data_IF_176154380651
#
_entry.id   IF_176154380651
#
_cell.length_a   1.000
_cell.length_b   1.000
_cell.length_c   1.000
_cell.angle_alpha   90.00
_cell.angle_beta   90.00
_cell.angle_gamma   90.00
#
_symmetry.space_group_name_H-M   'P 1'
#
loop_
_entity.id
_entity.type
_entity.pdbx_description
1 polymer ?
#
# COMPACT_ATOMS: atom_id res chain seq x y z
N UNK A 1 -22.32 -23.97 -30.30
CA UNK A 1 -21.77 -23.69 -29.05
C UNK A 1 -20.63 -24.41 -28.48
N UNK A 2 -20.13 -24.04 -28.12
CA UNK A 2 -18.89 -24.16 -27.72
C UNK A 2 -18.33 -24.01 -25.45
N UNK A 3 -18.09 -25.13 -25.02
CA UNK A 3 -19.12 -25.27 -23.38
C UNK A 3 -17.98 -24.70 -23.12
N UNK A 4 -18.87 -22.93 -22.65
CA UNK A 4 -17.60 -22.39 -21.89
C UNK A 4 -17.18 -22.49 -20.36
N UNK A 5 -18.41 -23.76 -19.71
CA UNK A 5 -18.43 -24.48 -18.70
C UNK A 5 -16.41 -25.28 -18.58
N UNK A 6 -16.32 -25.84 -19.23
CA UNK A 6 -15.20 -26.53 -19.48
C UNK A 6 -13.23 -25.65 -19.85
N UNK A 7 -13.70 -24.56 -20.14
CA UNK A 7 -12.61 -23.41 -19.87
C UNK A 7 -12.52 -23.34 -18.58
N UNK A 8 -13.45 -22.93 -17.76
CA UNK A 8 -13.25 -22.67 -16.39
C UNK A 8 -12.53 -23.24 -15.33
N UNK A 9 -13.22 -24.30 -15.75
CA UNK A 9 -12.76 -25.94 -15.32
C UNK A 9 -11.23 -26.06 -15.34
N UNK A 10 -10.53 -25.25 -16.43
CA UNK A 10 -9.21 -25.74 -17.21
C UNK A 10 -7.98 -24.53 -16.52
N UNK A 11 -8.74 -23.53 -15.59
CA UNK A 11 -7.59 -22.59 -15.20
C UNK A 11 -7.35 -22.87 -13.62
N UNK A 12 -6.05 -22.95 -13.02
CA UNK A 12 -5.61 -23.30 -12.05
C UNK A 12 -6.20 -22.46 -11.35
N UNK A 13 -7.16 -22.40 -9.72
CA UNK A 13 -7.95 -21.86 -8.62
C UNK A 13 -7.02 -20.56 -8.37
N UNK A 14 -5.42 -20.92 -8.58
CA UNK A 14 -4.22 -19.92 -7.89
C UNK A 14 -4.36 -18.59 -9.01
N UNK A 15 -4.41 -18.60 -10.21
CA UNK A 15 -4.60 -17.50 -11.50
C UNK A 15 -5.33 -16.68 -10.88
N UNK A 16 -5.25 -15.09 -10.04
CA UNK A 16 -6.00 -14.28 -9.94
C UNK A 16 -6.86 -13.81 -11.68
N UNK A 17 -8.12 -13.84 -11.96
CA UNK A 17 -9.00 -13.23 -13.19
C UNK A 17 -9.71 -12.16 -12.85
N UNK A 18 -9.18 -11.04 -13.58
CA UNK A 18 -9.83 -9.74 -13.68
C UNK A 18 -11.38 -9.95 -14.07
N UNK A 19 -12.47 -9.67 -13.39
CA UNK A 19 -13.45 -9.46 -14.22
C UNK A 19 -13.87 -8.25 -14.38
N UNK A 20 -14.03 -7.55 -15.36
CA UNK A 20 -14.54 -6.30 -15.57
C UNK A 20 -16.11 -6.55 -15.31
N UNK A 21 -16.78 -5.24 -14.91
CA UNK A 21 -18.32 -4.73 -14.61
C UNK A 21 -18.54 -4.92 -16.41
N UNK A 22 -19.89 -5.50 -16.13
CA UNK A 22 -20.79 -5.13 -17.87
C UNK A 22 -20.87 -3.70 -17.68
N UNK A 23 -20.70 -2.89 -18.12
CA UNK A 23 -20.68 -1.71 -18.08
C UNK A 23 -19.91 -0.14 -17.44
N UNK A 24 -18.73 -0.75 -17.46
CA UNK A 24 -17.84 0.24 -17.02
C UNK A 24 -16.80 0.95 -17.77
N UNK A 25 -17.74 1.04 -18.93
CA UNK A 25 -17.02 1.61 -20.48
C UNK A 25 -16.93 3.10 -20.45
N UNK A 26 -17.06 3.97 -19.25
CA UNK A 26 -16.63 5.53 -19.42
C UNK A 26 -15.79 6.09 -18.86
N UNK A 27 -14.66 5.17 -18.45
CA UNK A 27 -13.29 5.97 -17.72
C UNK A 27 -12.02 5.65 -18.51
N UNK A 28 -12.17 5.35 -19.71
CA UNK A 28 -11.14 4.93 -20.46
C UNK A 28 -10.00 6.41 -20.76
N UNK A 29 -11.12 7.63 -21.39
CA UNK A 29 -11.07 8.71 -21.67
C UNK A 29 -10.15 9.61 -20.74
N UNK A 30 -9.75 9.46 -18.95
CA UNK A 30 -9.22 10.10 -17.97
C UNK A 30 -8.07 10.21 -17.64
N UNK A 31 -7.35 9.00 -18.28
CA UNK A 31 -5.78 8.42 -18.07
C UNK A 31 -4.69 9.03 -17.66
N UNK A 32 -4.93 10.40 -18.43
CA UNK A 32 -3.72 11.32 -18.74
C UNK A 32 -3.27 12.35 -17.62
N UNK A 33 -4.44 12.62 -16.81
CA UNK A 33 -4.79 13.80 -16.01
C UNK A 33 -4.60 13.22 -14.62
N UNK A 34 -4.60 12.34 -14.23
CA UNK A 34 -4.95 11.81 -13.12
C UNK A 34 -3.67 11.17 -11.93
N UNK A 35 -2.77 11.32 -12.89
CA UNK A 35 -1.69 10.99 -11.81
C UNK A 35 -0.63 12.41 -10.90
N UNK A 36 -1.27 13.63 -11.31
CA UNK A 36 -0.77 14.90 -10.70
C UNK A 36 -1.50 15.07 -9.42
N UNK A 37 -2.72 14.94 -9.67
CA UNK A 37 -3.84 15.37 -8.66
C UNK A 37 -3.94 14.05 -7.40
N UNK A 38 -3.00 13.21 -7.51
CA UNK A 38 -3.66 11.95 -6.54
C UNK A 38 -2.01 12.19 -5.72
N UNK A 39 -1.54 13.41 -5.08
CA UNK A 39 -0.88 13.80 -4.18
C UNK A 39 -1.59 14.53 -2.90
N UNK A 40 -2.83 15.97 -3.62
CA UNK A 40 -3.25 16.85 -2.88
C UNK A 40 -4.66 16.66 -2.47
N UNK A 41 -5.69 15.52 -3.08
CA UNK A 41 -6.27 14.75 -2.61
C UNK A 41 -7.02 13.79 -1.24
N UNK A 42 -5.53 13.59 -0.54
CA UNK A 42 -5.62 12.73 0.57
C UNK A 42 -6.28 13.26 1.89
N UNK A 43 -6.87 14.46 1.51
CA UNK A 43 -8.38 14.77 3.14
C UNK A 43 -9.43 15.40 1.57
N UNK A 44 -9.88 13.93 1.91
CA UNK A 44 -11.74 14.25 2.16
C UNK A 44 -12.64 12.60 1.95
N UNK A 45 -12.82 12.23 3.06
CA UNK A 45 -13.93 11.28 3.35
C UNK A 45 -14.74 11.40 2.69
N UNK A 46 -15.72 10.06 2.21
CA UNK A 46 -16.43 9.93 2.13
C UNK A 46 -17.04 8.40 1.47
N UNK A 47 -18.02 7.66 2.04
CA UNK A 47 -18.75 6.21 1.24
C UNK A 47 -18.26 5.42 1.27
N UNK A 48 -18.13 4.35 1.93
CA UNK A 48 -18.52 2.93 2.25
C UNK A 48 -17.06 2.05 1.63
N UNK A 49 -16.06 2.55 1.74
CA UNK A 49 -14.97 1.63 2.10
C UNK A 49 -15.08 0.74 3.52
N UNK A 50 -15.20 -1.20 3.43
CA UNK A 50 -15.42 -1.99 3.77
C UNK A 50 -13.96 -2.19 4.79
N UNK A 51 -12.60 -1.60 3.83
CA UNK A 51 -11.20 -0.76 4.69
C UNK A 51 -11.31 0.04 5.12
N UNK A 52 -12.01 0.13 6.47
CA UNK A 52 -10.96 1.07 7.38
C UNK A 52 -9.76 0.85 7.67
N UNK A 53 -8.72 1.72 7.31
CA UNK A 53 -7.96 1.20 7.96
C UNK A 53 -7.91 1.93 9.45
N UNK A 54 -7.74 0.63 10.06
CA UNK A 54 -7.92 1.09 11.50
C UNK A 54 -6.12 1.75 11.93
N UNK A 55 -6.54 2.50 12.58
CA UNK A 55 -5.35 3.71 12.80
C UNK A 55 -4.71 2.41 14.57
N UNK A 56 -3.72 1.96 13.97
CA UNK A 56 -3.51 1.33 15.38
C UNK A 56 -2.34 2.58 16.08
N UNK A 57 -2.16 2.78 17.53
CA UNK A 57 -1.71 3.27 18.13
C UNK A 57 -0.38 3.49 18.34
N UNK A 58 0.84 3.99 18.12
CA UNK A 58 1.95 4.03 17.93
C UNK A 58 2.62 3.37 19.14
N UNK A 59 3.05 2.20 19.29
CA UNK A 59 3.83 1.13 19.99
C UNK A 59 5.33 2.18 20.38
N UNK A 60 5.34 2.29 22.08
CA UNK A 60 6.61 2.97 22.75
C UNK A 60 7.68 2.03 22.79
N UNK A 61 9.02 2.51 22.71
CA UNK A 61 10.20 1.61 23.04
C UNK A 61 9.84 0.72 24.13
N UNK A 62 9.30 1.60 25.48
CA UNK A 62 9.12 0.37 26.41
C UNK A 62 8.31 -0.48 26.46
N UNK A 63 7.05 -0.49 25.29
CA UNK A 63 6.62 -1.55 25.53
C UNK A 63 7.08 -2.37 24.54
N UNK A 64 7.82 -2.57 23.53
CA UNK A 64 8.55 -3.49 23.20
C UNK A 64 9.40 -4.59 24.06
N UNK A 65 9.57 -5.34 23.47
CA UNK A 65 10.61 -6.75 24.22
C UNK A 65 11.77 -6.42 23.84
N UNK A 66 12.75 -6.28 24.70
CA UNK A 66 14.04 -6.28 24.68
C UNK A 66 14.79 -6.18 23.65
N UNK A 67 14.61 -7.21 23.03
CA UNK A 67 15.33 -7.89 21.64
C UNK A 67 14.93 -6.66 20.25
N UNK A 68 14.24 -5.85 20.37
CA UNK A 68 13.77 -4.80 19.49
C UNK A 68 13.81 -3.27 20.46
N UNK A 69 14.26 -2.72 21.16
CA UNK A 69 14.79 -1.87 22.12
C UNK A 69 15.81 -1.00 20.55
N UNK A 70 15.96 0.13 20.72
CA UNK A 70 16.58 1.05 20.09
C UNK A 70 18.07 0.87 20.84
N UNK A 71 19.15 0.75 19.73
CA UNK A 71 20.69 1.17 20.54
C UNK A 71 20.81 2.44 21.14
N UNK A 72 21.35 2.79 22.15
CA UNK A 72 21.74 4.24 22.33
C UNK A 72 22.89 4.66 21.39
N UNK A 73 23.12 5.80 21.01
CA UNK A 73 23.88 6.20 20.21
C UNK A 73 25.15 6.29 20.34
N UNK A 74 26.24 6.23 19.85
CA UNK A 74 27.68 5.91 20.43
C UNK A 74 28.27 7.12 19.73
N UNK A 75 29.35 7.89 20.66
CA UNK A 75 29.40 9.34 20.59
C UNK A 75 30.88 9.47 19.19
N UNK A 76 31.05 8.11 18.76
CA UNK A 76 31.49 8.24 17.59
C UNK A 76 30.25 8.48 16.00
N UNK A 77 29.46 7.61 16.44
CA UNK A 77 27.62 7.75 15.34
C UNK A 77 27.46 9.17 15.34
N UNK A 78 27.18 10.13 16.41
CA UNK A 78 27.23 11.42 16.93
C UNK A 78 27.72 12.14 16.05
N UNK A 79 29.14 12.08 16.35
CA UNK A 79 30.34 12.87 15.66
C UNK A 79 30.05 12.55 14.06
N UNK A 80 29.53 11.73 13.31
CA UNK A 80 29.72 11.07 12.21
C UNK A 80 28.19 11.52 11.63
N UNK A 81 27.20 11.16 12.42
CA UNK A 81 26.44 12.33 12.03
C UNK A 81 26.12 13.70 12.04
N UNK A 82 26.40 14.21 12.97
CA UNK A 82 26.95 15.66 12.93
C UNK A 82 28.27 16.29 11.84
N UNK A 83 29.18 15.57 11.34
CA UNK A 83 29.83 15.48 10.25
C UNK A 83 29.61 15.90 9.15
N UNK A 84 28.17 14.79 8.88
CA UNK A 84 27.26 14.94 8.00
C UNK A 84 27.75 13.29 7.12
N UNK A 85 28.50 12.70 6.93
CA UNK A 85 29.07 11.50 6.67
C UNK A 85 30.94 11.29 6.34
N UNK A 86 30.88 9.93 5.74
CA UNK A 86 32.72 9.55 5.78
C UNK A 86 33.43 10.79 4.51
N UNK A 87 34.73 11.32 5.02
CA UNK A 87 35.44 12.01 4.07
C UNK A 87 35.94 11.43 2.59
#
# INVERSE_FOLDING_TARGET
MVYSTVVRSAIPKRIPTIKFRKGGGNGISSASEGFLAASAAATKTSAGNQNATISRPTIEDWQLPRRYWRKELDDKEIEYINRGGPE
#
